data_IF_800380203127
#
_entry.id   IF_800380203127
#
_cell.length_a   1.000
_cell.length_b   1.000
_cell.length_c   1.000
_cell.angle_alpha   90.00
_cell.angle_beta   90.00
_cell.angle_gamma   90.00
#
_symmetry.space_group_name_H-M   'P 1'
#
loop_
_entity.id
_entity.type
_entity.pdbx_description
1 polymer ?
#
# COMPACT_ATOMS: atom_id res chain seq x y z
N UNK A 1 24.55 -8.07 -9.27
CA UNK A 1 23.22 -7.90 -9.71
C UNK A 1 22.83 -6.62 -8.77
N UNK A 2 22.72 -5.47 -9.38
CA UNK A 2 21.56 -4.50 -8.14
C UNK A 2 19.94 -5.15 -8.12
N UNK A 3 19.82 -6.16 -7.20
CA UNK A 3 18.26 -6.17 -6.77
C UNK A 3 17.67 -4.79 -6.76
N UNK A 4 16.83 -4.23 -7.56
CA UNK A 4 16.04 -3.37 -7.73
C UNK A 4 15.46 -3.46 -6.06
N UNK A 5 15.37 -2.34 -5.46
CA UNK A 5 14.27 -1.98 -4.07
C UNK A 5 12.77 -2.62 -4.37
N UNK A 6 12.67 -2.69 -5.98
CA UNK A 6 10.62 -2.86 -5.97
C UNK A 6 11.38 -4.02 -7.03
N UNK A 7 12.11 -4.90 -7.32
CA UNK A 7 12.33 -6.18 -8.21
C UNK A 7 10.69 -6.53 -8.02
N UNK A 8 10.56 -7.36 -6.72
CA UNK A 8 9.24 -8.23 -6.34
C UNK A 8 8.36 -7.44 -7.42
N UNK A 9 7.73 -6.93 -6.55
CA UNK A 9 7.11 -5.27 -6.91
C UNK A 9 6.08 -5.88 -8.52
N UNK A 10 7.42 -5.05 -9.62
CA UNK A 10 7.48 -5.02 -10.88
C UNK A 10 6.76 -6.63 -11.24
N UNK A 11 7.36 -7.46 -10.68
CA UNK A 11 7.38 -9.11 -11.50
C UNK A 11 5.43 -9.02 -11.09
N UNK A 12 5.23 -8.68 -9.85
CA UNK A 12 3.90 -9.35 -9.32
C UNK A 12 2.96 -8.34 -10.26
N UNK A 13 3.22 -6.59 -10.20
CA UNK A 13 2.90 -5.75 -11.45
C UNK A 13 2.41 -6.58 -12.69
N UNK A 14 3.92 -7.19 -13.84
CA UNK A 14 3.66 -7.34 -14.60
C UNK A 14 2.91 -8.46 -14.95
N UNK A 15 2.46 -9.62 -13.67
CA UNK A 15 1.56 -10.49 -13.39
C UNK A 15 0.12 -10.23 -13.46
N UNK A 16 -0.20 -9.48 -12.77
CA UNK A 16 -1.76 -8.87 -12.72
C UNK A 16 -2.08 -7.96 -14.21
N UNK A 17 -0.96 -7.42 -14.74
CA UNK A 17 -1.61 -6.43 -15.74
C UNK A 17 -1.66 -7.94 -16.80
N UNK A 18 -0.84 -8.81 -16.87
CA UNK A 18 -1.01 -10.03 -18.03
C UNK A 18 -2.23 -10.88 -17.96
N UNK A 19 -2.65 -10.83 -16.38
CA UNK A 19 -4.05 -11.91 -16.41
C UNK A 19 -5.10 -10.65 -16.39
N UNK A 20 -4.77 -9.53 -16.78
CA UNK A 20 -5.96 -8.30 -16.78
C UNK A 20 -6.56 -8.07 -15.49
N UNK A 21 -6.23 -8.53 -14.40
CA UNK A 21 -6.97 -7.98 -13.06
C UNK A 21 -6.36 -6.66 -12.56
N UNK A 22 -7.30 -6.14 -11.37
CA UNK A 22 -7.39 -4.78 -11.04
C UNK A 22 -6.30 -4.89 -9.96
N UNK A 23 -5.34 -3.85 -10.21
CA UNK A 23 -4.32 -4.15 -9.01
C UNK A 23 -5.08 -3.21 -7.45
N UNK A 24 -5.91 -2.94 -7.17
CA UNK A 24 -6.51 -2.95 -6.11
C UNK A 24 -6.91 -4.25 -5.77
N UNK A 25 -7.67 -4.76 -6.57
CA UNK A 25 -8.23 -6.16 -6.33
C UNK A 25 -7.59 -7.03 -5.50
N UNK A 26 -6.34 -6.69 -6.62
CA UNK A 26 -4.85 -7.79 -5.55
C UNK A 26 -4.92 -7.50 -4.53
N UNK A 27 -4.84 -6.22 -4.51
CA UNK A 27 -4.23 -5.34 -3.20
C UNK A 27 -5.07 -5.98 -2.30
N UNK A 28 -7.01 -5.48 -2.04
CA UNK A 28 -7.60 -6.26 -0.87
C UNK A 28 -7.38 -7.73 -0.48
N UNK A 29 -6.72 -8.98 -1.68
CA UNK A 29 -6.84 -10.10 -1.22
C UNK A 29 -5.93 -10.49 -0.85
N UNK A 30 -4.53 -9.71 -0.68
CA UNK A 30 -3.04 -9.85 -0.41
C UNK A 30 -3.54 -8.66 1.10
N UNK A 31 -4.43 -7.81 1.45
CA UNK A 31 -4.50 -7.24 2.74
C UNK A 31 -5.15 -7.84 3.61
N UNK A 32 -6.20 -8.81 3.20
CA UNK A 32 -6.47 -9.91 4.38
C UNK A 32 -6.03 -11.27 4.98
N UNK A 33 -4.49 -11.55 3.99
CA UNK A 33 -4.04 -12.04 4.33
C UNK A 33 -3.29 -11.82 5.51
N UNK A 34 -2.14 -10.82 4.80
CA UNK A 34 -1.39 -9.96 5.86
C UNK A 34 -2.24 -9.31 7.18
N UNK A 35 -3.56 -9.10 6.81
CA UNK A 35 -4.44 -8.93 8.62
C UNK A 35 -4.36 -9.93 9.17
N UNK A 36 -4.87 -10.90 9.29
CA UNK A 36 -4.72 -12.72 9.84
C UNK A 36 -3.24 -12.60 10.11
N UNK A 37 -2.21 -12.09 9.72
CA UNK A 37 -0.71 -12.29 9.96
C UNK A 37 -0.67 -11.27 10.91
N UNK A 38 -0.56 -10.34 10.90
CA UNK A 38 -1.00 -8.60 11.68
C UNK A 38 -1.17 -8.74 13.12
N UNK A 39 -2.53 -9.67 12.79
CA UNK A 39 -3.48 -9.73 14.46
C UNK A 39 -3.08 -10.24 15.43
N UNK A 40 -1.94 -10.91 15.33
CA UNK A 40 -1.12 -12.11 16.49
C UNK A 40 -0.13 -10.21 16.81
N UNK A 41 -0.35 -9.49 16.49
CA UNK A 41 1.18 -8.46 16.86
C UNK A 41 0.12 -7.02 17.88
N UNK A 42 0.68 -6.52 18.94
CA UNK A 42 0.49 -5.26 19.39
C UNK A 42 -0.11 -4.53 17.81
N UNK A 43 -0.98 -3.79 18.02
CA UNK A 43 -1.83 -2.96 16.82
C UNK A 43 -2.26 -1.71 17.34
N UNK A 44 -1.81 -0.48 16.79
CA UNK A 44 -2.51 0.64 16.72
C UNK A 44 -3.85 1.02 17.04
N UNK A 45 -4.16 2.18 17.76
CA UNK A 45 -5.37 2.12 17.99
C UNK A 45 -6.17 2.83 16.84
N UNK A 46 -5.36 3.67 16.90
CA UNK A 46 -5.73 5.04 15.86
C UNK A 46 -5.73 4.72 14.44
N UNK A 47 -6.45 5.08 13.58
CA UNK A 47 -6.74 4.39 12.13
C UNK A 47 -5.71 4.77 11.36
N UNK A 48 -5.13 5.98 11.40
CA UNK A 48 -3.91 6.32 10.46
C UNK A 48 -2.72 5.74 10.62
N UNK A 49 -2.44 5.58 12.33
CA UNK A 49 -1.23 4.70 12.73
C UNK A 49 -1.37 3.06 12.30
N UNK A 50 -2.57 2.49 11.87
CA UNK A 50 -2.92 1.53 11.85
C UNK A 50 -2.64 1.39 10.15
N UNK A 51 -2.91 2.45 9.09
CA UNK A 51 -2.54 2.67 7.66
C UNK A 51 -1.50 2.74 7.76
N UNK A 52 -0.80 3.49 8.26
CA UNK A 52 1.14 3.41 8.40
C UNK A 52 1.21 1.70 8.94
N UNK A 53 1.28 1.67 9.69
CA UNK A 53 1.74 0.01 10.08
C UNK A 53 1.62 -1.22 8.59
N UNK A 54 0.48 -0.45 8.16
CA UNK A 54 -0.24 -1.81 7.12
C UNK A 54 0.93 -1.18 5.60
N UNK A 55 0.90 0.31 6.07
CA UNK A 55 2.41 0.27 4.60
C UNK A 55 3.51 -0.02 5.15
N UNK A 56 4.30 -0.14 6.42
CA UNK A 56 5.11 -0.62 6.64
C UNK A 56 5.13 -2.35 6.59
N UNK A 57 3.94 -2.95 6.74
CA UNK A 57 4.23 -4.42 6.54
C UNK A 57 4.26 -4.53 4.68
N UNK A 58 3.73 -3.66 4.11
CA UNK A 58 3.40 -3.44 2.89
C UNK A 58 4.86 -3.59 2.22
N UNK A 59 5.81 -2.47 2.60
CA UNK A 59 7.16 -2.17 2.47
C UNK A 59 8.00 -3.40 3.03
N UNK A 60 7.90 -4.41 3.81
CA UNK A 60 8.85 -5.19 4.10
C UNK A 60 8.06 -6.37 3.31
N UNK A 61 6.95 -6.77 2.84
CA UNK A 61 6.79 -7.97 2.14
C UNK A 61 7.22 -7.74 0.85
N UNK A 62 7.33 -6.62 0.07
CA UNK A 62 7.59 -5.99 -1.45
C UNK A 62 9.44 -5.96 -1.59
N UNK A 63 9.71 -5.75 -0.12
CA UNK A 63 11.46 -5.09 0.05
C UNK A 63 11.70 -4.12 -0.57
N UNK A 64 10.01 -3.10 -0.81
CA UNK A 64 10.49 -1.68 -1.00
C UNK A 64 10.46 -0.70 0.11
N UNK A 65 10.12 0.60 -0.37
CA UNK A 65 10.25 1.72 0.41
C UNK A 65 9.44 2.85 0.23
N UNK A 66 7.95 3.42 0.34
CA UNK A 66 7.07 3.99 -0.10
C UNK A 66 7.86 5.20 1.06
N UNK A 67 7.28 6.61 0.50
CA UNK A 67 8.08 7.52 1.71
C UNK A 67 6.55 7.97 2.44
N UNK A 68 6.42 8.55 3.36
CA UNK A 68 5.83 9.12 4.02
C UNK A 68 5.12 10.03 5.10
N UNK A 69 4.43 10.77 5.68
CA UNK A 69 4.38 11.84 6.17
C UNK A 69 3.03 12.13 6.75
N UNK A 70 2.56 12.38 8.42
CA UNK A 70 1.10 12.93 8.66
C UNK A 70 1.26 14.83 8.60
N UNK A 71 0.09 14.60 7.92
CA UNK A 71 0.26 16.59 7.62
C UNK A 71 -1.59 16.54 8.42
N UNK A 72 -2.21 17.44 8.61
CA UNK A 72 -3.47 18.09 8.42
C UNK A 72 -4.54 16.94 8.90
N UNK A 73 -3.99 15.70 9.70
CA UNK A 73 -4.88 14.54 10.35
C UNK A 73 -5.15 13.38 9.09
N UNK A 74 -4.16 13.96 8.10
CA UNK A 74 -3.96 12.89 7.11
C UNK A 74 -2.59 12.20 6.80
N UNK A 75 -2.39 10.92 6.29
CA UNK A 75 -1.62 10.28 6.02
C UNK A 75 -0.91 10.24 4.90
N UNK A 76 0.08 10.83 4.23
CA UNK A 76 0.54 11.21 2.70
C UNK A 76 1.26 10.19 2.98
N UNK A 77 1.74 9.72 1.21
CA UNK A 77 2.30 8.32 1.08
C UNK A 77 2.76 8.42 -0.40
N UNK A 78 4.15 8.29 -0.93
CA UNK A 78 4.54 8.94 -2.02
C UNK A 78 5.53 7.28 -2.14
N UNK A 79 6.14 7.73 -3.82
CA UNK A 79 6.63 6.36 -4.51
C UNK A 79 7.64 7.43 -4.81
N UNK A 80 9.13 7.57 -4.31
CA UNK A 80 10.26 8.42 -4.82
C UNK A 80 10.90 8.23 -5.97
N UNK A 81 10.77 6.81 -6.08
CA UNK A 81 12.29 6.36 -6.54
C UNK A 81 11.75 6.93 -8.73
N UNK A 82 12.16 7.37 -9.18
CA UNK A 82 12.36 8.41 -10.18
C UNK A 82 11.72 6.99 -11.58
N UNK A 83 12.47 5.94 -11.45
CA UNK A 83 12.52 4.97 -12.15
C UNK A 83 11.33 3.68 -12.15
N UNK A 84 10.56 3.76 -11.23
CA UNK A 84 9.20 3.66 -11.49
C UNK A 84 7.88 4.55 -11.78
N UNK A 85 8.24 5.88 -12.02
CA UNK A 85 7.03 6.54 -12.45
C UNK A 85 5.86 6.03 -13.13
N UNK A 86 6.18 5.67 -14.38
CA UNK A 86 5.49 5.30 -15.38
C UNK A 86 4.33 4.03 -14.49
N UNK A 87 4.85 3.40 -13.46
CA UNK A 87 4.13 2.46 -12.93
C UNK A 87 3.39 2.74 -11.81
N UNK A 88 3.55 4.30 -11.32
CA UNK A 88 3.27 4.54 -9.69
C UNK A 88 1.73 4.62 -9.78
N UNK A 89 0.57 4.14 -10.90
CA UNK A 89 -0.56 4.63 -10.48
C UNK A 89 -1.03 3.05 -10.00
N UNK A 90 -0.57 1.85 -10.63
CA UNK A 90 -0.67 0.59 -10.47
C UNK A 90 -0.20 0.26 -8.86
N UNK A 91 0.90 1.10 -8.69
CA UNK A 91 1.48 0.67 -7.14
C UNK A 91 0.57 1.17 -6.57
N UNK A 92 0.07 2.54 -6.82
CA UNK A 92 -0.34 3.11 -5.15
C UNK A 92 -2.13 2.35 -5.51
N UNK A 93 -2.45 1.94 -6.35
CA UNK A 93 -3.85 1.25 -6.33
C UNK A 93 -3.17 -0.30 -5.65
N UNK A 94 -2.60 -0.80 -5.83
CA UNK A 94 -1.95 -2.39 -5.01
C UNK A 94 -2.22 -2.08 -2.91
N UNK A 95 -1.11 -0.95 -3.08
CA UNK A 95 -1.11 -0.34 -2.02
C UNK A 95 -2.36 -0.13 -1.36
N UNK A 96 -2.79 0.91 -1.69
CA UNK A 96 -4.60 1.63 -1.50
C UNK A 96 -5.55 0.33 -1.19
N UNK A 97 -5.62 -0.76 -1.93
CA UNK A 97 -5.93 -2.24 -1.78
C UNK A 97 -5.41 -2.54 -0.56
N UNK A 98 -4.56 -2.72 -0.55
CA UNK A 98 -3.74 -3.77 0.95
C UNK A 98 -4.19 -2.95 2.49
N UNK A 99 -4.12 -1.70 2.20
CA UNK A 99 -4.56 -0.56 3.47
C UNK A 99 -5.57 -1.00 3.61
N UNK A 100 -6.38 -0.87 2.90
CA UNK A 100 -8.16 -0.75 2.64
C UNK A 100 -8.60 -2.16 3.35
N UNK A 101 -7.87 -2.99 2.86
CA UNK A 101 -8.34 -4.58 3.41
C UNK A 101 -7.98 -4.57 5.15
N UNK A 102 -6.80 -4.53 5.26
CA UNK A 102 -5.85 -4.66 6.66
C UNK A 102 -7.12 -3.57 7.84
N UNK A 103 -6.95 -2.30 7.46
CA UNK A 103 -7.71 -1.61 8.44
C UNK A 103 -9.57 -2.07 8.28
N UNK A 104 -10.05 -2.84 7.20
CA UNK A 104 -11.26 -2.80 6.98
C UNK A 104 -11.40 -4.39 8.30
N UNK A 105 -10.44 -5.02 8.15
CA UNK A 105 -10.10 -6.44 8.91
C UNK A 105 -10.09 -6.44 10.02
N UNK A 106 -9.05 -5.83 10.87
CA UNK A 106 -8.73 -4.99 12.31
C UNK A 106 -9.55 -4.37 12.59
N UNK A 107 -9.81 -3.41 12.19
CA UNK A 107 -10.69 -2.52 13.02
C UNK A 107 -12.09 -2.40 12.39
N UNK A 108 -12.53 -3.24 12.18
CA UNK A 108 -14.00 -2.41 11.20
C UNK A 108 -14.44 -1.66 10.74
N UNK A 109 -13.40 -0.46 10.28
CA UNK A 109 -13.52 0.81 9.96
C UNK A 109 -13.14 1.05 8.52
N UNK A 110 -13.88 2.17 8.07
CA UNK A 110 -13.83 2.73 6.53
C UNK A 110 -12.77 3.71 6.55
N UNK A 111 -11.76 3.83 5.54
CA UNK A 111 -10.57 3.99 5.07
C UNK A 111 -10.81 5.37 4.31
N UNK A 112 -10.74 6.70 4.08
CA UNK A 112 -10.27 7.54 2.20
C UNK A 112 -9.53 7.52 1.81
N UNK A 113 -9.10 6.78 0.72
CA UNK A 113 -8.33 7.10 0.27
C UNK A 113 -7.96 7.62 -1.46
N UNK A 114 -6.99 8.70 -1.61
CA UNK A 114 -7.19 9.36 -2.65
C UNK A 114 -6.26 9.47 -3.55
N UNK A 115 -5.95 8.67 -4.61
CA UNK A 115 -4.81 8.77 -5.35
C UNK A 115 -4.54 9.83 -6.45
N UNK A 116 -2.70 10.50 -6.35
CA UNK A 116 -2.98 11.56 -7.10
C UNK A 116 -1.45 10.92 -7.91
N UNK A 117 -1.80 10.38 -9.40
CA UNK A 117 -0.73 9.58 -9.83
C UNK A 117 0.52 10.48 -10.42
N UNK A 118 -0.10 11.42 -11.23
CA UNK A 118 0.87 12.40 -11.61
C UNK A 118 1.81 13.07 -10.79
N UNK A 119 1.43 13.09 -9.43
CA UNK A 119 2.56 13.44 -8.23
C UNK A 119 3.36 11.70 -7.67
N UNK A 120 2.88 10.62 -8.18
CA UNK A 120 3.17 9.53 -7.42
C UNK A 120 2.99 9.45 -5.81
N UNK A 121 1.82 9.56 -5.30
CA UNK A 121 1.61 10.27 -4.76
C UNK A 121 -0.34 9.70 -4.33
N UNK A 122 -0.22 9.10 -3.05
CA UNK A 122 -1.68 9.03 -2.35
C UNK A 122 -1.53 9.42 -0.81
N UNK A 123 -3.56 9.88 -0.52
CA UNK A 123 -3.33 10.34 0.47
C UNK A 123 -4.75 9.59 1.67
N UNK A 124 -4.44 9.49 2.35
CA UNK A 124 -5.55 8.58 3.62
C UNK A 124 -5.68 9.26 4.58
N UNK A 125 -7.25 9.39 4.83
CA UNK A 125 -8.13 9.88 6.05
C UNK A 125 -9.01 8.96 6.51
N UNK A 126 -9.29 9.46 7.74
CA UNK A 126 -10.69 8.84 7.97
C UNK A 126 -12.01 8.74 7.51
#
# INVERSE_FOLDING_TARGET
MKTSVYWLLLTILEEIETEKKNPFGFGMILGTKLAEELALNELPEDTLYLAEYAIDAFNAYFECTLDRFHENNELHVFVKEESIKNVSKEIMELVAGTVTAIVERIQNKRIRIKTYPANCQMIISR
#
